data_IF_883688723547
#
_entry.id   IF_883688723547
#
_cell.length_a   1.000
_cell.length_b   1.000
_cell.length_c   1.000
_cell.angle_alpha   90.00
_cell.angle_beta   90.00
_cell.angle_gamma   90.00
#
_symmetry.space_group_name_H-M   'P 1'
#
loop_
_entity.id
_entity.type
_entity.pdbx_description
1 polymer ?
#
# COMPACT_ATOMS: atom_id res chain seq x y z
N UNK A 1 -45.36 -9.74 1.60
CA UNK A 1 -45.62 -8.28 1.81
C UNK A 1 -44.70 -7.76 2.76
N UNK A 2 -44.10 -7.25 1.71
CA UNK A 2 -42.46 -6.37 3.16
C UNK A 2 -43.23 -5.15 3.00
N UNK A 3 -42.88 -4.99 4.49
CA UNK A 3 -42.94 -3.80 4.92
C UNK A 3 -41.69 -2.97 5.23
N UNK A 4 -42.49 -1.56 4.35
CA UNK A 4 -41.88 -0.29 4.03
C UNK A 4 -41.32 0.40 5.70
N UNK A 5 -39.53 0.40 5.65
CA UNK A 5 -39.33 1.34 7.06
C UNK A 5 -39.46 2.16 6.63
N UNK A 6 -39.83 3.33 7.68
CA UNK A 6 -40.44 4.33 7.92
C UNK A 6 -39.53 5.26 8.02
N UNK A 7 -39.98 6.41 7.04
CA UNK A 7 -38.55 7.12 6.25
C UNK A 7 -37.40 8.07 6.99
N UNK A 8 -36.39 7.87 6.43
CA UNK A 8 -35.23 9.18 6.20
C UNK A 8 -35.48 10.24 7.43
N UNK A 9 -35.46 10.52 8.42
CA UNK A 9 -35.14 11.73 9.38
C UNK A 9 -34.52 12.48 8.40
N UNK A 10 -35.27 13.59 7.67
CA UNK A 10 -34.29 14.14 6.66
C UNK A 10 -33.73 15.45 7.62
N UNK A 11 -32.71 15.31 7.56
CA UNK A 11 -31.62 16.18 7.55
C UNK A 11 -31.63 17.56 8.03
N UNK A 12 -32.28 18.12 8.50
CA UNK A 12 -32.79 19.53 8.71
C UNK A 12 -31.72 20.84 8.75
N UNK A 13 -30.42 20.17 8.99
CA UNK A 13 -29.33 20.55 9.35
C UNK A 13 -27.91 21.16 8.26
N UNK A 14 -28.27 21.05 6.75
CA UNK A 14 -27.87 21.44 5.50
C UNK A 14 -27.54 23.12 6.01
N UNK A 15 -26.72 23.42 6.62
CA UNK A 15 -25.92 25.06 6.59
C UNK A 15 -25.55 25.10 5.33
N UNK A 16 -26.14 25.84 4.40
CA UNK A 16 -25.21 26.62 3.24
C UNK A 16 -24.18 26.70 3.34
N UNK A 17 -23.43 26.00 2.74
CA UNK A 17 -21.47 26.41 2.36
C UNK A 17 -21.45 28.00 2.36
N UNK A 18 -20.71 28.41 2.58
CA UNK A 18 -20.48 29.46 2.84
C UNK A 18 -19.44 29.58 1.06
N UNK A 19 -19.63 31.04 0.14
CA UNK A 19 -18.85 30.65 -1.34
C UNK A 19 -17.21 30.34 -0.83
N UNK A 20 -16.62 30.39 0.36
CA UNK A 20 -15.58 30.54 0.50
C UNK A 20 -15.29 29.34 0.92
N UNK A 21 -16.16 28.34 1.69
CA UNK A 21 -16.49 27.06 2.05
C UNK A 21 -16.31 26.13 0.56
N UNK A 22 -17.29 26.79 -0.21
CA UNK A 22 -17.16 25.84 -1.71
C UNK A 22 -16.02 26.22 -2.37
N UNK A 23 -15.43 26.79 -2.43
CA UNK A 23 -14.09 26.93 -3.21
C UNK A 23 -12.96 25.91 -2.30
N UNK A 24 -13.13 25.57 -1.28
CA UNK A 24 -11.97 24.98 -0.81
C UNK A 24 -12.60 23.46 -0.88
N UNK A 25 -13.73 23.36 -0.97
CA UNK A 25 -13.98 21.80 -0.78
C UNK A 25 -13.76 21.37 -2.50
N UNK A 26 -14.15 22.40 -3.45
CA UNK A 26 -13.70 22.07 -5.04
C UNK A 26 -11.99 21.94 -5.11
N UNK A 27 -11.51 22.71 -4.60
CA UNK A 27 -10.01 22.46 -4.71
C UNK A 27 -9.62 21.12 -3.86
N UNK A 28 -10.41 20.87 -3.17
CA UNK A 28 -9.80 19.66 -1.91
C UNK A 28 -10.56 17.78 -3.11
N UNK A 29 -11.35 18.43 -3.81
CA UNK A 29 -12.12 17.83 -4.84
C UNK A 29 -10.91 17.29 -5.90
N UNK A 30 -10.51 18.64 -6.38
CA UNK A 30 -9.77 18.72 -7.61
C UNK A 30 -8.20 18.12 -7.02
N UNK A 31 -7.87 18.32 -5.92
CA UNK A 31 -6.58 17.63 -5.67
C UNK A 31 -6.60 16.15 -5.23
N UNK A 32 -7.46 15.75 -5.07
CA UNK A 32 -7.76 14.34 -4.83
C UNK A 32 -7.30 13.83 -6.24
N UNK A 33 -8.70 13.99 -6.99
CA UNK A 33 -8.95 13.26 -8.32
C UNK A 33 -7.30 13.40 -8.72
N UNK A 34 -6.85 14.58 -8.83
CA UNK A 34 -5.34 14.52 -9.39
C UNK A 34 -4.20 13.86 -8.99
N UNK A 35 -4.70 13.48 -7.68
CA UNK A 35 -3.46 12.82 -6.74
C UNK A 35 -2.76 13.64 -6.79
N UNK A 36 -2.83 15.41 -6.37
CA UNK A 36 -2.11 16.20 -5.82
C UNK A 36 -1.63 17.49 -6.90
N UNK A 37 -0.74 18.39 -6.77
CA UNK A 37 -0.21 19.44 -7.36
C UNK A 37 0.24 18.92 -8.72
N UNK A 38 -0.55 18.66 -9.79
CA UNK A 38 0.48 17.92 -10.69
C UNK A 38 1.18 18.76 -11.40
N UNK A 39 2.25 18.61 -11.46
CA UNK A 39 3.02 19.92 -13.08
C UNK A 39 2.43 19.24 -14.87
N UNK A 40 2.45 19.80 -15.65
CA UNK A 40 1.79 19.64 -16.95
C UNK A 40 2.65 18.77 -17.63
N UNK A 41 3.41 17.76 -17.38
CA UNK A 41 4.82 16.80 -17.52
C UNK A 41 4.66 15.75 -16.30
N UNK A 42 4.13 15.75 -15.40
CA UNK A 42 4.21 14.37 -14.97
C UNK A 42 2.96 13.85 -15.08
N UNK A 43 4.02 12.25 -15.30
CA UNK A 43 2.99 11.38 -15.76
C UNK A 43 2.88 10.50 -14.59
N UNK A 44 2.48 11.28 -13.81
CA UNK A 44 1.71 10.59 -11.82
C UNK A 44 0.72 10.04 -12.35
N UNK A 45 0.24 9.35 -11.40
CA UNK A 45 -0.78 8.94 -11.11
C UNK A 45 -1.72 9.82 -10.30
N UNK A 46 -3.37 9.13 -11.09
CA UNK A 46 -4.35 10.15 -10.85
C UNK A 46 -4.82 9.39 -9.54
N UNK A 47 -6.01 9.43 -8.66
CA UNK A 47 -6.19 9.22 -7.18
C UNK A 47 -6.43 7.77 -7.76
N UNK A 48 -7.53 7.91 -8.90
CA UNK A 48 -7.54 6.11 -9.15
C UNK A 48 -6.59 4.95 -9.73
N UNK A 49 -5.41 5.58 -9.92
CA UNK A 49 -4.36 4.87 -10.53
C UNK A 49 -3.64 4.77 -9.13
N UNK A 50 -3.65 5.56 -8.65
CA UNK A 50 -2.88 5.72 -7.09
C UNK A 50 -3.58 4.75 -6.07
N UNK A 51 -5.07 4.77 -6.18
CA UNK A 51 -5.43 3.91 -4.83
C UNK A 51 -5.32 2.39 -5.35
N UNK A 52 -5.42 2.20 -7.05
CA UNK A 52 -5.25 0.81 -7.46
C UNK A 52 -4.15 0.22 -6.60
N UNK A 53 -3.04 0.72 -7.22
CA UNK A 53 -2.07 0.58 -6.70
C UNK A 53 -1.14 0.31 -5.04
N UNK A 54 -1.95 1.22 -4.23
CA UNK A 54 -2.12 0.56 -2.57
C UNK A 54 -3.01 -0.22 -2.66
N UNK A 55 -3.90 -0.49 -3.07
CA UNK A 55 -5.09 -1.65 -2.55
C UNK A 55 -4.37 -3.28 -3.27
N UNK A 56 -3.31 -2.99 -4.23
CA UNK A 56 -3.14 -3.90 -4.94
C UNK A 56 -1.99 -4.89 -4.22
N UNK A 57 -1.31 -3.72 -3.44
CA UNK A 57 0.14 -3.87 -2.48
C UNK A 57 -0.47 -4.76 -0.94
N UNK A 58 -1.63 -4.20 -0.50
CA UNK A 58 -2.42 -4.45 0.34
C UNK A 58 -3.08 -5.74 0.41
N UNK A 59 -3.12 -6.10 -0.97
CA UNK A 59 -3.88 -7.59 -1.26
C UNK A 59 -2.57 -8.59 -1.22
N UNK A 60 -1.44 -8.03 -1.91
CA UNK A 60 -0.47 -8.96 -2.25
C UNK A 60 0.31 -8.93 -0.95
N UNK A 61 0.99 -8.37 -0.22
CA UNK A 61 2.29 -7.99 0.39
C UNK A 61 1.22 -8.10 1.52
N UNK A 62 0.00 -7.75 1.79
CA UNK A 62 -0.53 -7.01 3.20
C UNK A 62 0.24 -5.77 4.15
N UNK A 63 0.66 -5.12 2.89
CA UNK A 63 1.27 -3.79 3.17
C UNK A 63 1.21 -2.52 1.82
N UNK A 64 0.43 -1.51 2.47
CA UNK A 64 -0.12 -0.51 1.95
C UNK A 64 1.37 0.83 2.07
N UNK A 65 2.09 0.99 1.39
CA UNK A 65 3.13 2.39 1.29
C UNK A 65 2.42 3.48 0.05
N UNK A 66 3.00 4.67 0.69
CA UNK A 66 2.63 5.27 -0.63
C UNK A 66 3.02 6.63 0.35
N UNK A 67 4.37 7.56 -0.36
CA UNK A 67 4.55 8.78 0.11
C UNK A 67 3.97 9.99 0.06
N UNK A 68 3.71 10.76 1.05
CA UNK A 68 3.37 11.94 0.86
C UNK A 68 4.39 13.04 0.94
N UNK A 69 4.70 13.60 -0.29
CA UNK A 69 5.42 14.52 -1.10
C UNK A 69 5.05 16.01 -0.25
N UNK A 70 6.13 16.89 0.09
CA UNK A 70 5.83 17.97 0.25
C UNK A 70 6.23 19.57 -0.25
N UNK A 71 5.63 20.41 -0.11
CA UNK A 71 6.50 21.67 -0.30
C UNK A 71 7.75 21.90 0.52
N UNK A 72 8.52 23.03 -0.11
CA UNK A 72 9.40 23.55 0.95
C UNK A 72 8.60 24.40 1.82
N UNK A 73 7.87 24.22 2.23
CA UNK A 73 7.14 24.99 2.98
C UNK A 73 6.40 23.90 4.21
N UNK A 74 6.62 22.90 3.56
CA UNK A 74 5.35 21.63 3.97
C UNK A 74 4.33 21.64 4.11
N UNK A 75 3.67 22.37 2.88
CA UNK A 75 2.65 22.14 2.41
C UNK A 75 2.25 20.26 1.92
N UNK A 76 0.78 19.94 1.86
CA UNK A 76 0.85 18.56 0.85
C UNK A 76 0.95 18.72 -0.23
N UNK A 77 1.86 18.76 -1.20
CA UNK A 77 2.17 18.66 -2.57
C UNK A 77 0.92 17.85 -3.71
N UNK A 78 1.47 16.53 -3.02
CA UNK A 78 0.90 15.27 -3.62
C UNK A 78 1.49 13.83 -2.81
N UNK A 79 0.41 12.94 -3.30
CA UNK A 79 0.71 11.81 -3.04
C UNK A 79 1.64 10.62 -3.87
N UNK A 80 2.42 9.61 -3.70
CA UNK A 80 2.87 9.14 -4.26
C UNK A 80 2.69 6.76 -4.01
N UNK A 81 2.37 6.32 -4.43
CA UNK A 81 2.46 4.98 -4.84
C UNK A 81 3.44 4.73 -4.39
N UNK A 82 4.06 4.23 -3.49
CA UNK A 82 5.97 3.48 -3.47
C UNK A 82 4.98 1.96 -3.44
N UNK A 83 6.25 1.00 -4.15
CA UNK A 83 6.56 -0.22 -4.21
C UNK A 83 6.59 -0.87 -2.59
N UNK A 84 5.76 -1.69 -2.09
CA UNK A 84 5.43 -1.97 -0.61
C UNK A 84 6.68 -3.22 -0.63
N UNK A 85 6.66 -3.67 -1.67
CA UNK A 85 7.45 -4.66 -1.58
C UNK A 85 9.23 -4.45 -1.49
N UNK A 86 9.09 -3.41 -1.55
CA UNK A 86 10.72 -2.90 -1.40
C UNK A 86 10.64 -2.05 0.17
N UNK A 87 9.78 -1.72 0.48
CA UNK A 87 10.21 -0.92 1.83
C UNK A 87 10.44 -1.87 2.97
N UNK A 88 11.48 -1.56 3.69
CA UNK A 88 11.46 -1.62 4.82
C UNK A 88 11.61 -1.23 5.86
N UNK A 89 11.36 -1.50 7.29
CA UNK A 89 11.13 -0.80 8.51
C UNK A 89 12.61 -0.49 8.66
N UNK A 90 13.25 0.03 9.37
CA UNK A 90 14.85 0.44 9.86
C UNK A 90 14.91 0.31 11.15
N UNK A 91 15.54 -0.56 12.03
CA UNK A 91 15.92 -0.88 13.36
C UNK A 91 16.83 0.69 13.83
N UNK A 92 16.36 1.72 14.19
CA UNK A 92 16.83 2.53 14.70
C UNK A 92 17.96 2.19 16.21
N UNK A 93 17.89 1.36 16.51
CA UNK A 93 18.28 0.65 17.62
C UNK A 93 19.84 -0.11 17.30
N UNK A 94 19.62 -0.46 16.11
CA UNK A 94 20.95 -0.94 15.03
C UNK A 94 22.08 -0.10 15.41
N UNK A 95 23.03 0.19 15.78
CA UNK A 95 24.81 1.11 15.88
C UNK A 95 24.60 1.38 14.09
N UNK A 96 24.69 0.56 13.49
CA UNK A 96 25.20 0.50 12.12
C UNK A 96 23.92 1.64 11.07
N UNK A 97 22.75 1.07 11.41
CA UNK A 97 21.96 2.22 10.65
C UNK A 97 21.96 3.30 11.04
N UNK A 98 22.10 3.71 12.71
CA UNK A 98 22.25 4.49 13.34
C UNK A 98 22.79 5.50 12.78
N UNK A 99 24.69 4.89 12.53
CA UNK A 99 25.66 5.90 12.00
C UNK A 99 25.59 5.97 10.62
N UNK A 100 24.62 5.01 9.65
CA UNK A 100 24.76 5.05 8.28
C UNK A 100 23.99 6.56 8.24
N UNK A 101 22.45 6.45 8.69
CA UNK A 101 21.40 7.54 8.89
C UNK A 101 21.63 9.20 9.57
N UNK A 102 22.92 9.00 10.58
CA UNK A 102 23.04 10.40 11.30
C UNK A 102 23.24 11.66 10.72
N UNK A 103 23.57 11.67 10.06
CA UNK A 103 24.03 12.85 8.48
C UNK A 103 22.43 13.59 8.50
N UNK A 104 21.35 12.31 8.21
CA UNK A 104 19.79 12.56 8.11
C UNK A 104 19.25 12.75 9.24
N UNK A 105 19.40 12.88 10.26
CA UNK A 105 18.81 13.21 11.30
C UNK A 105 18.11 14.75 11.52
N UNK A 106 17.50 14.55 11.60
CA UNK A 106 16.56 16.14 11.47
C UNK A 106 15.25 16.32 13.13
N UNK A 107 15.98 17.08 14.11
CA UNK A 107 15.27 17.68 14.29
C UNK A 107 15.22 16.15 16.04
N UNK A 108 16.68 15.42 15.82
CA UNK A 108 16.66 14.39 16.76
C UNK A 108 15.92 13.32 16.00
N UNK A 109 14.83 13.20 14.80
CA UNK A 109 14.47 11.71 14.57
C UNK A 109 15.35 11.74 13.16
N UNK A 110 15.68 10.42 13.30
CA UNK A 110 16.20 9.10 12.10
C UNK A 110 15.09 9.01 11.18
N UNK A 111 15.13 8.46 9.84
CA UNK A 111 14.64 7.90 8.73
C UNK A 111 14.05 6.51 9.42
N UNK A 112 13.16 6.41 9.37
CA UNK A 112 12.21 4.30 9.74
C UNK A 112 12.40 3.81 8.75
N UNK A 113 12.07 4.12 7.79
CA UNK A 113 11.93 3.31 6.65
C UNK A 113 12.61 3.83 5.46
N UNK A 114 12.97 2.32 4.86
CA UNK A 114 13.95 2.40 3.56
C UNK A 114 13.41 1.61 2.55
N UNK A 115 13.76 2.27 1.38
CA UNK A 115 14.19 1.10 0.55
C UNK A 115 14.93 0.05 0.26
N UNK A 116 14.78 -1.16 0.06
CA UNK A 116 15.69 -1.97 -0.34
C UNK A 116 15.74 -2.77 -1.25
N UNK A 117 16.96 -3.50 -2.02
CA UNK A 117 16.57 -4.04 -3.02
C UNK A 117 18.14 -4.86 -2.82
N UNK A 118 17.63 -6.30 -2.98
CA UNK A 118 18.82 -7.64 -2.73
C UNK A 118 19.72 -7.41 -1.54
N UNK A 119 18.61 -6.81 -0.20
CA UNK A 119 19.38 -6.93 1.04
C UNK A 119 19.93 -5.50 0.82
N UNK A 120 20.55 -4.98 -0.06
CA UNK A 120 20.55 -3.41 0.20
C UNK A 120 19.84 -2.10 0.46
N UNK A 121 19.99 -0.98 0.56
CA UNK A 121 19.30 0.62 0.69
C UNK A 121 19.61 1.06 -0.58
N UNK A 122 18.64 1.30 -1.56
CA UNK A 122 18.65 1.66 -2.55
C UNK A 122 18.94 3.27 -2.75
N UNK A 123 19.96 3.54 -3.68
CA UNK A 123 20.26 5.15 -3.60
C UNK A 123 19.47 5.37 -4.63
N UNK A 124 19.15 6.72 -4.55
CA UNK A 124 18.30 7.36 -5.39
C UNK A 124 19.66 7.93 -7.10
N UNK A 125 19.39 7.89 -7.92
CA UNK A 125 20.21 7.54 -9.27
C UNK A 125 20.71 9.18 -9.54
N UNK A 126 20.20 10.02 -9.11
CA UNK A 126 20.66 11.65 -9.33
C UNK A 126 21.17 11.98 -8.15
N UNK A 127 20.96 11.99 -7.04
CA UNK A 127 21.60 12.44 -5.84
C UNK A 127 22.62 12.03 -4.80
N UNK A 128 22.65 9.96 -5.89
CA UNK A 128 23.12 9.76 -5.09
C UNK A 128 23.37 9.03 -3.45
N UNK A 129 21.91 9.58 -3.01
CA UNK A 129 21.84 9.52 -1.53
C UNK A 129 20.49 8.13 -1.25
N UNK A 130 20.76 8.03 0.05
CA UNK A 130 19.60 6.52 0.13
C UNK A 130 18.09 7.03 0.34
N UNK A 131 17.42 6.39 -0.08
CA UNK A 131 16.19 6.27 -0.28
C UNK A 131 15.23 5.95 1.12
N UNK A 132 15.24 6.87 1.60
CA UNK A 132 14.90 6.70 3.39
C UNK A 132 13.39 7.62 3.55
N UNK A 133 12.48 7.24 4.76
CA UNK A 133 11.40 7.85 4.68
C UNK A 133 11.47 8.25 6.19
N UNK A 134 11.26 9.47 6.67
CA UNK A 134 10.91 9.59 7.74
C UNK A 134 9.72 9.46 8.26
N UNK A 135 8.92 9.29 9.31
CA UNK A 135 7.42 8.93 10.04
C UNK A 135 6.26 9.16 8.99
N UNK A 136 6.49 10.58 8.77
CA UNK A 136 5.52 11.84 8.36
C UNK A 136 5.84 11.76 7.07
N UNK A 137 6.73 10.98 6.13
CA UNK A 137 6.75 11.17 4.94
C UNK A 137 6.16 9.67 3.66
N UNK A 138 5.69 8.78 4.85
CA UNK A 138 5.46 7.51 4.33
C UNK A 138 4.43 7.12 4.95
N UNK A 139 3.07 6.94 4.55
CA UNK A 139 1.76 6.25 5.13
C UNK A 139 2.51 4.64 4.71
N UNK A 140 2.50 4.36 5.98
CA UNK A 140 2.96 2.63 6.07
C UNK A 140 1.69 2.47 7.37
N UNK A 141 0.73 1.20 6.27
CA UNK A 141 -0.07 0.51 7.03
C UNK A 141 -0.32 -1.20 6.71
N UNK A 142 -0.87 -1.52 7.94
CA UNK A 142 -0.55 -3.26 7.46
C UNK A 142 -2.07 -3.59 7.62
N UNK A 143 -2.62 -4.17 7.64
CA UNK A 143 -4.14 -4.93 7.68
C UNK A 143 -4.48 -6.29 8.26
N UNK A 144 -3.36 -6.63 8.33
CA UNK A 144 -3.47 -8.70 8.79
C UNK A 144 -2.15 -8.35 9.70
N UNK A 145 -2.46 -7.75 10.62
CA UNK A 145 -1.06 -7.72 11.89
C UNK A 145 -0.98 -9.11 12.39
N UNK A 146 -0.07 -9.73 12.45
CA UNK A 146 0.86 -10.97 13.43
C UNK A 146 0.99 -10.71 14.75
N UNK A 147 1.11 -11.83 15.38
CA UNK A 147 1.87 -11.69 16.65
C UNK A 147 3.33 -12.63 16.50
N UNK A 148 3.39 -12.96 15.24
CA UNK A 148 4.79 -13.51 15.17
C UNK A 148 5.78 -12.76 15.09
N UNK A 149 6.84 -12.85 16.10
CA UNK A 149 7.78 -12.26 16.39
C UNK A 149 9.18 -11.92 15.00
N UNK A 150 9.08 -13.13 14.33
CA UNK A 150 9.87 -12.73 13.05
C UNK A 150 9.19 -12.48 11.65
N UNK A 151 7.89 -11.45 12.45
CA UNK A 151 7.24 -10.87 11.44
C UNK A 151 7.08 -9.57 11.72
N UNK A 152 7.46 -8.95 12.58
CA UNK A 152 6.89 -8.10 13.67
C UNK A 152 7.43 -6.68 12.96
N UNK A 153 6.26 -5.71 12.64
CA UNK A 153 6.04 -4.86 11.72
C UNK A 153 5.96 -4.73 10.52
N UNK A 154 5.51 -6.18 10.03
CA UNK A 154 5.02 -6.80 8.60
C UNK A 154 3.27 -7.18 8.92
N UNK A 155 2.54 -7.66 7.69
CA UNK A 155 1.50 -8.63 7.36
C UNK A 155 1.25 -9.85 7.13
N UNK A 156 0.60 -10.42 7.11
CA UNK A 156 0.46 -11.70 6.51
C UNK A 156 -0.39 -11.64 5.37
N UNK A 157 -0.31 -11.69 4.38
CA UNK A 157 -0.85 -11.53 2.84
C UNK A 157 -1.70 -12.96 3.18
N UNK A 158 -3.64 -12.30 2.58
CA UNK A 158 -4.25 -13.16 2.54
C UNK A 158 -3.89 -14.06 1.35
N UNK A 159 -3.06 -14.45 -0.06
CA UNK A 159 -3.06 -14.76 -1.05
C UNK A 159 -1.50 -16.05 -0.15
N UNK A 160 -0.93 -15.49 0.72
CA UNK A 160 0.08 -16.96 1.72
C UNK A 160 -1.18 -18.27 2.00
N UNK A 161 -2.02 -17.82 2.93
CA UNK A 161 -3.16 -18.78 3.19
C UNK A 161 -3.63 -19.29 2.41
N UNK A 162 -3.84 -18.65 0.82
CA UNK A 162 -5.04 -19.69 -0.38
C UNK A 162 -3.65 -20.41 -1.13
N UNK A 163 -2.64 -20.17 -0.66
CA UNK A 163 -1.19 -20.56 -1.78
C UNK A 163 -1.69 -22.35 -1.43
N UNK A 164 -1.97 -23.03 -0.38
CA UNK A 164 -2.05 -24.49 0.07
C UNK A 164 -3.36 -24.75 -0.47
N UNK A 165 -4.45 -24.01 -0.62
CA UNK A 165 -5.81 -24.57 -1.26
C UNK A 165 -5.83 -24.32 -2.49
N UNK A 166 -4.95 -23.61 -3.30
CA UNK A 166 -4.59 -22.93 -4.92
C UNK A 166 -3.77 -24.47 -5.27
N UNK A 167 -2.76 -24.71 -4.30
CA UNK A 167 -1.74 -25.58 -5.16
C UNK A 167 -2.72 -27.14 -5.01
N UNK A 168 -3.34 -27.68 -4.37
CA UNK A 168 -4.58 -28.46 -4.08
C UNK A 168 -5.14 -28.66 -5.38
N UNK A 169 -5.96 -27.75 -5.40
CA UNK A 169 -6.84 -27.18 -6.78
C UNK A 169 -6.20 -27.81 -7.90
N UNK A 170 -5.11 -27.07 -7.99
CA UNK A 170 -4.43 -27.33 -9.39
C UNK A 170 -3.87 -28.96 -9.43
N UNK A 171 -3.35 -29.68 -8.79
CA UNK A 171 -3.00 -31.36 -8.70
C UNK A 171 -4.64 -31.72 -9.01
N UNK A 172 -5.51 -31.54 -8.29
CA UNK A 172 -6.45 -31.92 -8.52
C UNK A 172 -6.77 -31.75 -10.22
N UNK A 173 -6.74 -30.69 -10.80
CA UNK A 173 -7.53 -30.19 -11.97
C UNK A 173 -6.04 -30.68 -13.01
N UNK A 174 -4.94 -31.26 -12.73
CA UNK A 174 -3.84 -32.22 -13.24
C UNK A 174 -4.12 -33.68 -13.25
N UNK A 175 -4.41 -33.80 -12.26
CA UNK A 175 -4.74 -35.24 -12.17
C UNK A 175 -5.92 -35.90 -13.04
N UNK A 176 -7.14 -35.51 -12.76
CA UNK A 176 -8.13 -35.23 -13.79
C UNK A 176 -7.84 -34.78 -15.66
N UNK A 177 -7.45 -33.59 -15.82
CA UNK A 177 -6.73 -34.20 -16.82
C UNK A 177 -5.99 -35.17 -17.59
N UNK A 178 -5.27 -35.51 -16.57
CA UNK A 178 -4.45 -36.76 -17.03
C UNK A 178 -5.13 -38.19 -16.88
N UNK A 179 -6.47 -38.28 -15.74
CA UNK A 179 -7.04 -39.13 -16.17
C UNK A 179 -8.06 -39.20 -17.49
N UNK A 180 -8.49 -38.04 -17.94
CA UNK A 180 -9.16 -38.00 -18.82
C UNK A 180 -8.42 -38.22 -20.06
N UNK A 181 -7.10 -38.04 -20.44
CA UNK A 181 -6.81 -38.11 -21.67
C UNK A 181 -6.00 -39.66 -22.20
N UNK A 182 -5.66 -40.28 -20.77
CA UNK A 182 -5.02 -41.75 -20.61
C UNK A 182 -6.20 -42.72 -21.03
N UNK A 183 -7.76 -42.31 -21.17
CA UNK A 183 -8.86 -42.77 -21.45
C UNK A 183 -9.35 -43.79 -20.30
N UNK A 184 -9.71 -43.20 -18.86
CA UNK A 184 -10.08 -43.88 -17.72
C UNK A 184 -10.25 -46.05 -17.66
N UNK A 185 -9.20 -45.97 -18.12
CA UNK A 185 -9.90 -47.64 -18.24
C UNK A 185 -9.29 -47.87 -16.07
N UNK A 186 -10.09 -48.31 -15.39
CA UNK A 186 -10.02 -48.79 -14.19
C UNK A 186 -9.01 -50.23 -14.19
N UNK A 187 -8.02 -49.48 -13.49
CA UNK A 187 -7.19 -50.99 -13.28
C UNK A 187 -7.97 -51.80 -12.37
N UNK A 188 -8.40 -52.73 -12.72
CA UNK A 188 -9.33 -53.27 -12.40
C UNK A 188 -9.13 -53.93 -10.99
N UNK A 189 -10.03 -54.53 -10.35
CA UNK A 189 -9.55 -54.67 -9.15
C UNK A 189 -9.49 -56.14 -8.79
N UNK A 190 -8.26 -56.28 -8.38
CA UNK A 190 -8.10 -57.96 -7.83
C UNK A 190 -8.25 -58.42 -7.06
#
# INVERSE_FOLDING_TARGET
>A
RYKQSPGSVGDKNKKELSDKDKKIVDYIVKFLEEGGENEKWDCEDNFQEFTRKVLNDSLRLDQMCFEVVRSRDLKLKKFRAVDGALIRQLDTNDPRYAQMFEQFRWHGYLPRYAMVWDGQIIRHPVTGEYVAFYPWELGYGIRNKTTNVFKNGYGCSELETLVEIVTWILWGMQYNGHFFKQGSQPKGFI
#
